data_IF_851186532734
#
_entry.id   IF_851186532734
#
_cell.length_a   1.000
_cell.length_b   1.000
_cell.length_c   1.000
_cell.angle_alpha   90.00
_cell.angle_beta   90.00
_cell.angle_gamma   90.00
#
_symmetry.space_group_name_H-M   'P 1'
#
loop_
_entity.id
_entity.type
_entity.pdbx_description
1 polymer ?
#
# COMPACT_ATOMS: atom_id res chain seq x y z
N UNK A 1 36.15 -16.94 -17.88
CA UNK A 1 36.28 -18.51 -17.96
C UNK A 1 34.70 -18.54 -18.37
N UNK A 2 34.58 -19.75 -19.57
CA UNK A 2 33.42 -20.11 -19.99
C UNK A 2 33.03 -21.29 -19.89
N UNK A 3 33.91 -22.04 -19.89
CA UNK A 3 34.05 -23.69 -19.43
C UNK A 3 34.01 -23.51 -18.00
N UNK A 4 33.14 -25.38 -18.05
CA UNK A 4 32.82 -25.89 -16.40
C UNK A 4 34.51 -26.10 -15.61
N UNK A 5 35.74 -26.60 -16.58
CA UNK A 5 37.09 -26.74 -15.71
C UNK A 5 37.57 -25.24 -15.55
N UNK A 6 37.65 -24.58 -16.26
CA UNK A 6 38.00 -22.92 -16.56
C UNK A 6 37.45 -22.41 -15.17
N UNK A 7 35.99 -22.34 -15.08
CA UNK A 7 35.43 -22.14 -13.62
C UNK A 7 35.91 -22.83 -12.43
N UNK A 8 36.01 -23.92 -12.55
CA UNK A 8 36.83 -24.49 -11.35
C UNK A 8 38.23 -24.50 -11.17
N UNK A 9 39.09 -24.13 -12.22
CA UNK A 9 40.45 -23.92 -12.03
C UNK A 9 40.46 -21.92 -11.33
N UNK A 10 39.27 -21.32 -11.77
CA UNK A 10 39.12 -20.09 -11.59
C UNK A 10 39.05 -19.85 -10.14
N UNK A 11 38.02 -20.97 -9.80
CA UNK A 11 37.88 -20.16 -8.22
C UNK A 11 38.81 -21.34 -7.24
N UNK A 12 39.59 -22.45 -7.69
CA UNK A 12 40.56 -23.05 -6.58
C UNK A 12 42.45 -21.99 -6.36
N UNK A 13 42.25 -21.27 -7.83
CA UNK A 13 43.54 -20.22 -7.82
C UNK A 13 43.04 -19.14 -6.81
N UNK A 14 41.99 -18.50 -6.78
CA UNK A 14 41.43 -17.58 -6.02
C UNK A 14 41.59 -17.27 -4.73
N UNK A 15 41.57 -18.27 -4.04
CA UNK A 15 41.59 -18.30 -2.47
C UNK A 15 42.53 -17.98 -1.99
N UNK A 16 43.42 -17.03 -2.45
CA UNK A 16 44.72 -15.62 -2.14
C UNK A 16 44.44 -14.32 -2.27
N UNK A 17 43.11 -13.75 -2.99
CA UNK A 17 43.12 -12.05 -3.18
C UNK A 17 41.60 -11.92 -2.31
N UNK A 18 42.30 -11.18 -1.04
CA UNK A 18 41.44 -10.86 0.06
C UNK A 18 41.76 -9.33 -0.53
N UNK A 19 41.26 -8.39 -1.64
CA UNK A 19 40.76 -7.57 -1.93
C UNK A 19 39.55 -7.08 -2.23
N UNK A 20 38.80 -6.28 -1.44
CA UNK A 20 37.46 -6.36 -1.50
C UNK A 20 36.92 -5.08 -2.46
N UNK A 21 38.13 -4.71 -3.20
CA UNK A 21 37.69 -3.87 -4.30
C UNK A 21 37.96 -4.50 -5.85
N UNK A 22 37.99 -5.89 -5.85
CA UNK A 22 37.48 -6.12 -7.25
C UNK A 22 36.14 -6.52 -7.35
N UNK A 23 35.60 -6.26 -7.76
CA UNK A 23 34.12 -6.53 -8.37
C UNK A 23 34.44 -7.65 -8.87
N UNK A 24 34.34 -9.37 -8.79
CA UNK A 24 34.11 -10.04 -9.15
C UNK A 24 32.79 -10.28 -10.48
N UNK A 25 33.54 -10.08 -11.80
CA UNK A 25 32.52 -10.49 -12.51
C UNK A 25 31.55 -11.92 -12.73
N UNK A 26 31.42 -12.70 -11.46
CA UNK A 26 30.80 -13.98 -11.35
C UNK A 26 29.78 -13.93 -11.57
N UNK A 27 28.68 -13.01 -11.04
CA UNK A 27 27.25 -12.86 -11.48
C UNK A 27 27.03 -12.56 -12.62
N UNK A 28 27.84 -11.87 -13.99
CA UNK A 28 27.98 -12.31 -15.05
C UNK A 28 28.24 -13.24 -16.02
N UNK A 29 29.24 -13.79 -15.39
CA UNK A 29 29.79 -15.49 -15.51
C UNK A 29 28.52 -16.21 -15.23
N UNK A 30 27.81 -16.52 -14.04
CA UNK A 30 26.66 -17.39 -14.11
C UNK A 30 25.31 -16.95 -14.75
N UNK A 31 25.12 -15.83 -15.08
CA UNK A 31 24.18 -15.21 -16.28
C UNK A 31 24.37 -15.69 -17.26
N UNK A 32 25.39 -15.50 -18.22
CA UNK A 32 26.11 -15.82 -19.30
C UNK A 32 26.01 -17.24 -19.29
N UNK A 33 26.86 -18.11 -18.52
CA UNK A 33 27.03 -19.71 -18.18
C UNK A 33 26.23 -20.35 -17.16
N UNK A 34 24.78 -20.33 -16.99
CA UNK A 34 24.25 -20.93 -16.26
C UNK A 34 24.79 -22.21 -15.92
N UNK A 35 24.34 -22.98 -16.92
CA UNK A 35 24.84 -24.43 -16.41
C UNK A 35 26.51 -24.73 -16.17
N UNK A 36 27.59 -24.22 -16.74
CA UNK A 36 28.55 -24.21 -16.10
C UNK A 36 28.81 -23.77 -14.78
N UNK A 37 28.35 -22.95 -14.73
CA UNK A 37 28.45 -22.41 -13.20
C UNK A 37 27.65 -23.12 -12.11
N UNK A 38 26.44 -23.94 -12.55
CA UNK A 38 25.69 -24.75 -11.54
C UNK A 38 26.88 -26.17 -11.58
N UNK A 39 27.12 -26.90 -12.48
CA UNK A 39 27.77 -27.98 -12.53
C UNK A 39 29.29 -27.68 -11.93
N UNK A 40 30.12 -25.99 -12.11
CA UNK A 40 31.36 -26.19 -11.98
C UNK A 40 30.67 -25.83 -9.67
N UNK A 41 30.02 -25.45 -9.39
CA UNK A 41 29.99 -25.07 -8.23
C UNK A 41 29.58 -26.56 -7.17
N UNK A 42 28.78 -27.38 -8.15
CA UNK A 42 28.38 -28.87 -7.32
C UNK A 42 29.73 -29.61 -7.25
N UNK A 43 30.42 -29.19 -8.33
CA UNK A 43 31.95 -29.97 -8.39
C UNK A 43 33.11 -29.52 -7.07
N UNK A 44 33.03 -28.42 -7.10
CA UNK A 44 33.49 -27.41 -5.72
C UNK A 44 33.06 -27.77 -4.51
N UNK A 45 31.75 -28.08 -4.49
CA UNK A 45 31.14 -28.53 -3.18
C UNK A 45 31.57 -30.23 -3.06
N UNK A 46 31.46 -30.97 -4.18
CA UNK A 46 32.16 -32.25 -4.12
C UNK A 46 33.82 -32.38 -3.09
N UNK A 47 34.44 -31.16 -3.72
CA UNK A 47 36.11 -31.30 -3.30
C UNK A 47 36.05 -30.90 -1.86
N UNK A 48 34.78 -30.24 -1.19
CA UNK A 48 34.72 -29.55 0.19
C UNK A 48 35.02 -28.20 0.05
N UNK A 49 34.96 -27.82 -1.00
CA UNK A 49 35.41 -25.83 -1.43
C UNK A 49 33.68 -25.51 -1.43
N UNK A 50 33.49 -24.59 -0.52
CA UNK A 50 32.32 -23.96 -0.60
C UNK A 50 32.32 -22.45 0.10
N UNK A 51 31.42 -21.83 -0.88
CA UNK A 51 31.57 -20.11 -0.52
C UNK A 51 29.60 -19.94 -0.80
N UNK A 52 29.40 -19.27 -0.26
CA UNK A 52 27.83 -19.30 0.00
C UNK A 52 27.31 -18.20 -0.89
N UNK A 53 28.85 -17.22 -0.78
CA UNK A 53 28.30 -15.70 -1.79
C UNK A 53 28.35 -16.01 -2.92
N UNK A 54 29.75 -17.02 -3.59
CA UNK A 54 28.85 -17.76 -5.23
C UNK A 54 27.84 -18.40 -5.51
N UNK A 55 27.50 -19.79 -4.59
CA UNK A 55 25.92 -19.98 -4.78
C UNK A 55 25.27 -18.74 -5.19
N UNK A 56 24.93 -17.79 -3.88
CA UNK A 56 23.86 -16.71 -3.63
C UNK A 56 24.43 -15.79 -5.14
N UNK A 57 25.06 -15.55 -5.47
CA UNK A 57 25.21 -14.49 -6.58
C UNK A 57 24.89 -15.64 -7.95
N UNK A 58 25.08 -17.02 -7.94
CA UNK A 58 24.69 -17.99 -9.41
C UNK A 58 23.13 -17.84 -9.28
N UNK A 59 22.34 -17.98 -7.50
CA UNK A 59 20.89 -18.59 -7.62
C UNK A 59 20.59 -17.14 -8.27
N UNK A 60 21.16 -16.21 -7.94
CA UNK A 60 20.47 -14.35 -8.55
C UNK A 60 20.78 -14.38 -9.64
N UNK A 61 21.75 -14.60 -10.18
CA UNK A 61 21.90 -14.53 -11.73
C UNK A 61 20.63 -15.28 -12.24
N UNK A 62 20.63 -17.07 -12.30
CA UNK A 62 19.82 -17.69 -12.51
C UNK A 62 18.33 -17.49 -12.25
N UNK A 63 18.06 -16.65 -11.31
CA UNK A 63 16.54 -15.76 -11.33
C UNK A 63 16.02 -14.79 -12.40
N UNK A 64 17.13 -14.96 -13.35
CA UNK A 64 16.55 -13.57 -14.80
C UNK A 64 15.55 -14.62 -15.50
N UNK A 65 14.42 -14.03 -15.90
CA UNK A 65 13.25 -14.43 -16.38
C UNK A 65 13.58 -15.07 -17.62
N UNK A 66 14.55 -14.86 -18.22
CA UNK A 66 15.26 -14.98 -19.78
C UNK A 66 16.03 -16.75 -19.31
N UNK A 67 16.73 -17.09 -17.92
CA UNK A 67 17.28 -17.35 -17.71
C UNK A 67 16.02 -18.94 -17.37
N UNK A 68 15.18 -18.83 -16.36
CA UNK A 68 14.49 -19.52 -15.98
C UNK A 68 13.42 -19.79 -16.85
N UNK A 69 12.95 -19.57 -17.77
CA UNK A 69 12.29 -19.63 -18.74
C UNK A 69 12.69 -20.95 -19.44
N UNK A 70 14.35 -21.06 -19.70
CA UNK A 70 14.77 -21.96 -20.51
C UNK A 70 15.33 -23.18 -19.67
N UNK A 71 16.04 -22.66 -18.71
CA UNK A 71 16.12 -23.63 -17.51
C UNK A 71 15.21 -24.01 -16.46
N UNK A 72 13.91 -23.82 -16.49
CA UNK A 72 13.05 -24.40 -15.26
C UNK A 72 13.23 -25.54 -14.63
N UNK A 73 12.96 -26.30 -15.54
CA UNK A 73 12.89 -27.72 -14.67
C UNK A 73 14.40 -28.05 -14.24
N UNK A 74 15.77 -27.74 -14.78
CA UNK A 74 16.86 -28.18 -14.83
C UNK A 74 17.32 -27.75 -12.68
N UNK A 75 17.30 -26.29 -13.33
CA UNK A 75 17.48 -25.40 -12.07
C UNK A 75 16.77 -26.26 -10.87
N UNK A 76 15.48 -25.79 -10.97
CA UNK A 76 14.61 -26.28 -9.81
C UNK A 76 14.88 -27.94 -9.48
N UNK A 77 15.27 -28.77 -10.40
CA UNK A 77 15.65 -29.87 -9.49
C UNK A 77 17.05 -29.90 -9.39
N UNK A 78 17.95 -29.51 -9.52
CA UNK A 78 19.46 -28.78 -8.88
C UNK A 78 19.14 -28.04 -7.64
N UNK A 79 18.46 -27.30 -7.21
CA UNK A 79 17.79 -26.43 -6.32
C UNK A 79 17.33 -27.68 -4.93
N UNK A 80 16.29 -28.63 -5.73
CA UNK A 80 15.80 -29.46 -4.68
C UNK A 80 16.65 -30.75 -4.60
N UNK A 81 17.99 -30.31 -4.67
CA UNK A 81 19.51 -31.48 -4.38
C UNK A 81 20.33 -30.62 -4.06
N UNK A 82 20.32 -29.87 -3.56
CA UNK A 82 21.24 -29.21 -2.95
C UNK A 82 21.44 -29.86 -1.64
N UNK A 83 22.89 -29.68 -0.70
CA UNK A 83 22.82 -30.06 0.35
C UNK A 83 22.04 -29.27 1.18
N UNK A 84 21.70 -29.83 2.25
CA UNK A 84 20.88 -28.99 3.63
C UNK A 84 21.35 -27.60 4.29
N UNK A 85 23.23 -27.54 3.47
CA UNK A 85 23.97 -26.54 4.66
C UNK A 85 23.76 -25.50 3.62
N UNK A 86 23.90 -26.05 2.08
CA UNK A 86 24.14 -24.73 0.86
C UNK A 86 23.12 -24.27 0.49
N UNK A 87 21.73 -25.49 0.80
CA UNK A 87 20.11 -24.60 0.74
C UNK A 87 20.20 -23.63 2.06
N UNK A 88 20.21 -23.76 3.24
CA UNK A 88 20.28 -23.13 4.65
C UNK A 88 21.05 -21.67 4.43
N UNK A 89 22.08 -21.51 3.74
CA UNK A 89 22.78 -20.35 3.40
C UNK A 89 22.39 -19.70 2.10
N UNK A 90 21.60 -19.84 1.51
CA UNK A 90 21.04 -19.46 0.13
C UNK A 90 19.71 -19.24 0.54
N UNK A 91 18.94 -19.19 2.01
CA UNK A 91 17.29 -19.00 1.36
C UNK A 91 17.07 -17.82 0.96
N UNK A 92 17.70 -16.80 0.86
CA UNK A 92 16.88 -15.63 0.32
C UNK A 92 16.94 -16.07 -0.92
N UNK A 93 18.00 -16.28 -1.79
CA UNK A 93 17.85 -16.40 -3.08
C UNK A 93 17.41 -17.17 -4.10
N UNK A 94 17.15 -18.23 -3.21
CA UNK A 94 16.26 -19.32 -3.57
C UNK A 94 14.94 -19.09 -3.26
N UNK A 95 14.42 -18.02 -2.23
CA UNK A 95 12.99 -17.68 -1.98
C UNK A 95 12.68 -16.52 -3.28
N UNK A 96 13.97 -15.76 -3.59
CA UNK A 96 13.24 -14.70 -4.63
C UNK A 96 12.82 -15.19 -6.17
N UNK A 97 14.08 -16.40 -6.34
CA UNK A 97 13.98 -18.03 -7.74
C UNK A 97 12.61 -18.40 -7.48
N UNK A 98 12.35 -18.70 -6.34
CA UNK A 98 10.72 -19.53 -6.45
C UNK A 98 9.47 -18.07 -6.78
N UNK A 99 10.01 -17.17 -6.31
CA UNK A 99 9.10 -16.17 -6.27
C UNK A 99 8.74 -15.91 -7.78
N UNK A 100 9.87 -16.09 -8.78
CA UNK A 100 10.11 -15.36 -10.17
C UNK A 100 9.62 -16.69 -10.86
N UNK A 101 9.98 -17.76 -10.31
CA UNK A 101 9.33 -18.67 -11.37
C UNK A 101 7.75 -18.74 -11.58
N UNK A 102 6.92 -18.22 -10.35
CA UNK A 102 5.37 -17.89 -10.33
C UNK A 102 5.21 -16.85 -11.45
N UNK A 103 6.14 -15.90 -11.69
CA UNK A 103 5.93 -14.65 -12.75
C UNK A 103 5.74 -15.43 -14.32
N UNK A 104 5.87 -16.70 -14.78
CA UNK A 104 6.45 -17.13 -15.78
C UNK A 104 5.02 -17.76 -16.38
N UNK A 105 4.95 -17.98 -18.03
CA UNK A 105 3.89 -18.27 -18.73
C UNK A 105 3.99 -19.66 -18.95
N UNK A 106 5.16 -20.78 -18.52
CA UNK A 106 5.50 -21.90 -18.34
C UNK A 106 6.11 -22.19 -17.25
N UNK A 107 5.16 -23.07 -16.75
CA UNK A 107 4.81 -23.19 -14.90
C UNK A 107 5.02 -24.77 -14.61
N UNK A 108 6.02 -25.58 -13.76
CA UNK A 108 5.63 -26.61 -13.09
C UNK A 108 5.04 -26.68 -11.95
N UNK A 109 4.35 -27.12 -11.89
CA UNK A 109 3.39 -26.86 -10.72
C UNK A 109 3.71 -28.15 -9.95
N UNK A 110 4.18 -29.50 -10.11
CA UNK A 110 4.55 -30.24 -9.09
C UNK A 110 6.13 -29.84 -8.16
N UNK A 111 7.02 -29.24 -9.22
CA UNK A 111 8.27 -28.40 -9.44
C UNK A 111 8.35 -27.50 -8.02
N UNK A 112 7.66 -26.62 -8.36
CA UNK A 112 7.23 -25.94 -7.26
C UNK A 112 6.82 -25.91 -6.40
N UNK A 113 5.73 -26.45 -6.07
CA UNK A 113 5.24 -27.32 -4.67
C UNK A 113 6.41 -27.96 -4.19
N UNK A 114 7.09 -28.71 -4.81
CA UNK A 114 8.57 -29.67 -3.95
C UNK A 114 9.21 -28.56 -3.72
N UNK A 115 9.71 -27.65 -4.23
CA UNK A 115 10.34 -26.71 -3.78
C UNK A 115 10.14 -25.93 -2.86
N UNK A 116 8.49 -24.93 -2.75
CA UNK A 116 7.52 -24.41 -1.69
C UNK A 116 8.13 -25.24 -0.61
N UNK A 117 7.84 -26.27 -0.67
CA UNK A 117 7.48 -27.69 0.36
C UNK A 117 8.82 -27.62 1.19
N UNK A 118 10.05 -27.86 0.66
CA UNK A 118 11.03 -28.10 0.95
C UNK A 118 11.97 -26.74 1.75
N UNK A 119 11.51 -25.46 1.19
CA UNK A 119 11.53 -24.13 1.22
C UNK A 119 11.53 -23.97 3.05
N UNK A 120 9.83 -24.79 3.05
CA UNK A 120 9.05 -24.92 4.21
C UNK A 120 9.74 -25.22 5.49
N UNK A 121 10.36 -26.35 5.16
CA UNK A 121 10.95 -27.48 5.92
C UNK A 121 12.25 -26.71 6.81
N UNK A 122 13.02 -26.04 5.98
CA UNK A 122 14.09 -25.42 6.39
C UNK A 122 13.78 -23.95 7.23
N UNK A 123 12.60 -23.06 6.98
CA UNK A 123 12.24 -22.30 7.65
C UNK A 123 11.74 -22.30 8.45
N UNK A 124 11.09 -23.60 9.25
CA UNK A 124 10.83 -24.25 10.45
C UNK A 124 11.54 -23.84 11.51
N UNK A 125 12.70 -23.59 11.40
CA UNK A 125 14.21 -23.53 12.29
C UNK A 125 15.01 -22.40 12.10
N UNK A 126 14.47 -21.44 11.39
CA UNK A 126 14.73 -19.77 11.41
C UNK A 126 13.86 -19.09 11.87
N UNK A 127 14.29 -18.50 13.16
CA UNK A 127 13.85 -18.36 13.92
C UNK A 127 14.41 -16.24 13.62
N UNK A 128 15.05 -16.29 13.03
CA UNK A 128 15.12 -14.38 12.84
C UNK A 128 14.09 -13.29 12.35
N UNK A 129 12.94 -13.69 11.96
CA UNK A 129 12.00 -12.92 11.80
C UNK A 129 11.13 -12.81 13.20
N UNK A 130 12.21 -12.26 14.16
CA UNK A 130 11.22 -11.89 15.52
C UNK A 130 10.72 -10.41 14.98
N UNK A 131 9.58 -9.94 15.30
CA UNK A 131 8.38 -8.94 15.31
C UNK A 131 9.68 -7.87 16.32
N UNK A 132 10.36 -7.14 15.45
CA UNK A 132 11.27 -6.12 15.73
C UNK A 132 10.69 -4.93 15.82
N UNK A 133 11.01 -4.01 16.81
CA UNK A 133 10.21 -2.71 16.71
C UNK A 133 10.44 -1.87 15.24
N UNK A 134 9.29 -1.34 14.96
CA UNK A 134 9.73 -1.01 13.45
C UNK A 134 9.24 -1.85 11.89
N UNK A 135 9.09 -2.99 11.80
CA UNK A 135 8.64 -3.99 11.22
C UNK A 135 7.07 -3.46 10.97
N UNK A 136 6.83 -3.58 9.53
CA UNK A 136 5.89 -3.38 9.02
C UNK A 136 5.23 -4.90 8.03
N UNK A 137 4.31 -4.72 7.65
CA UNK A 137 3.86 -5.76 6.96
C UNK A 137 4.72 -5.66 4.97
N UNK A 138 5.40 -4.81 4.90
CA UNK A 138 5.92 -5.07 3.58
C UNK A 138 7.82 -5.30 3.67
N UNK A 139 7.93 -4.91 4.58
CA UNK A 139 9.36 -5.72 5.12
C UNK A 139 9.34 -6.99 5.24
N UNK A 140 7.80 -7.62 5.93
CA UNK A 140 7.63 -9.09 6.13
C UNK A 140 7.58 -9.20 4.93
N UNK A 141 6.34 -9.10 3.66
CA UNK A 141 6.36 -9.51 2.48
C UNK A 141 7.60 -9.82 1.65
N UNK A 142 8.88 -8.72 1.62
CA UNK A 142 10.06 -9.14 1.36
C UNK A 142 11.18 -10.11 1.89
N UNK A 143 10.64 -10.35 2.90
CA UNK A 143 11.28 -11.52 3.56
C UNK A 143 11.93 -12.75 2.60
N UNK A 144 12.50 -13.64 2.59
CA UNK A 144 12.71 -15.21 2.33
C UNK A 144 11.39 -15.90 2.58
N UNK A 145 10.62 -15.77 3.50
CA UNK A 145 9.11 -16.59 3.66
C UNK A 145 8.06 -15.81 2.94
N UNK A 146 8.07 -14.65 3.21
CA UNK A 146 7.36 -13.55 2.26
C UNK A 146 7.24 -14.04 1.08
N UNK A 147 8.36 -13.73 0.45
CA UNK A 147 8.48 -14.24 -1.16
C UNK A 147 8.09 -15.28 -1.54
N UNK A 148 8.50 -15.94 -1.03
CA UNK A 148 7.75 -17.59 -1.09
C UNK A 148 6.11 -18.01 -1.02
N UNK A 149 5.76 -17.23 0.15
CA UNK A 149 4.48 -17.13 0.27
C UNK A 149 3.68 -16.03 -1.20
N UNK A 150 4.19 -14.92 -1.33
CA UNK A 150 4.02 -14.50 -2.47
C UNK A 150 4.02 -15.38 -4.11
N UNK A 151 5.40 -15.54 -3.89
CA UNK A 151 4.86 -16.91 -5.53
C UNK A 151 4.12 -17.60 -5.20
N UNK A 152 3.50 -18.43 -4.29
CA UNK A 152 2.36 -19.37 -4.35
C UNK A 152 1.60 -18.55 -4.23
N UNK A 153 0.32 -17.51 -3.67
CA UNK A 153 -0.63 -16.65 -3.66
C UNK A 153 -0.43 -16.61 -5.31
N UNK A 154 0.75 -15.76 -5.85
CA UNK A 154 0.79 -15.67 -7.30
C UNK A 154 0.38 -16.91 -8.26
N UNK A 155 0.75 -17.87 -7.82
CA UNK A 155 0.61 -19.40 -8.60
C UNK A 155 -0.64 -19.88 -8.94
N UNK A 156 -1.41 -19.37 -7.87
CA UNK A 156 -2.97 -19.64 -7.27
C UNK A 156 -3.84 -19.06 -8.72
N UNK A 157 -2.97 -17.74 -9.03
CA UNK A 157 -4.36 -17.20 -10.11
C UNK A 157 -3.38 -17.81 -11.57
N UNK A 158 -2.83 -18.26 -11.89
CA UNK A 158 -1.83 -18.29 -13.10
C UNK A 158 -2.88 -19.14 -13.92
N UNK A 159 -3.70 -20.33 -13.97
CA UNK A 159 -4.27 -20.92 -14.72
C UNK A 159 -5.94 -20.46 -14.74
N UNK A 160 -6.25 -19.10 -15.01
CA UNK A 160 -7.65 -18.88 -15.27
C UNK A 160 -8.70 -19.42 -14.66
N UNK A 161 -8.33 -19.13 -12.79
CA UNK A 161 -9.18 -19.62 -12.03
C UNK A 161 -10.99 -18.46 -12.41
N UNK A 162 -12.00 -19.25 -12.12
CA UNK A 162 -13.01 -18.52 -12.17
C UNK A 162 -13.09 -18.28 -10.60
N UNK A 163 -14.22 -17.10 -10.27
CA UNK A 163 -14.81 -17.20 -8.98
C UNK A 163 -16.05 -18.36 -8.86
N UNK A 164 -15.45 -18.94 -7.67
CA UNK A 164 -16.40 -19.93 -6.75
C UNK A 164 -15.38 -21.68 -6.99
N UNK A 165 -13.98 -21.86 -7.65
CA UNK A 165 -13.70 -22.56 -8.35
C UNK A 165 -12.86 -23.82 -7.03
N UNK A 166 -12.77 -22.71 -6.10
CA UNK A 166 -12.60 -23.33 -4.55
C UNK A 166 -10.30 -23.59 -5.38
N UNK A 167 -10.06 -23.12 -4.00
CA UNK A 167 -8.46 -23.62 -3.96
C UNK A 167 -8.23 -24.73 -4.40
N UNK A 168 -7.83 -24.75 -5.48
CA UNK A 168 -7.08 -26.63 -5.68
C UNK A 168 -5.36 -26.83 -4.99
N UNK A 169 -5.41 -28.39 -5.09
CA UNK A 169 -3.92 -29.16 -4.27
C UNK A 169 -3.32 -28.37 -5.84
N UNK A 170 -1.37 -28.11 -5.36
CA UNK A 170 -0.81 -28.57 -4.01
C UNK A 170 -1.33 -27.11 -3.27
N UNK A 171 -1.41 -26.18 -3.70
CA UNK A 171 -1.43 -24.68 -3.31
C UNK A 171 -2.38 -24.91 -1.90
N UNK A 172 -3.61 -25.19 -2.29
CA UNK A 172 -4.47 -25.11 -0.38
C UNK A 172 -3.55 -25.82 0.54
N UNK A 173 -2.66 -26.99 0.03
CA UNK A 173 -2.62 -27.46 1.11
C UNK A 173 -0.90 -26.99 1.53
N UNK A 174 -0.13 -26.65 0.98
CA UNK A 174 0.87 -25.53 1.28
C UNK A 174 0.56 -24.36 1.89
N UNK A 175 -0.49 -24.13 1.50
CA UNK A 175 -1.06 -22.92 2.41
C UNK A 175 -1.65 -22.97 3.90
N UNK A 176 -2.45 -24.02 4.16
CA UNK A 176 -2.63 -24.83 4.97
C UNK A 176 -1.63 -25.53 5.79
N UNK A 177 -0.51 -25.56 5.52
CA UNK A 177 0.57 -26.13 6.38
C UNK A 177 1.28 -24.85 6.86
N UNK A 178 1.45 -23.92 6.07
CA UNK A 178 2.01 -21.75 6.32
C UNK A 178 1.05 -21.79 7.78
N UNK A 179 -0.21 -21.82 7.80
CA UNK A 179 -1.10 -21.04 8.43
C UNK A 179 -1.06 -22.29 9.46
N UNK A 180 -0.58 -23.34 9.92
CA UNK A 180 -0.55 -23.96 11.16
C UNK A 180 1.11 -23.91 11.62
N UNK A 181 2.11 -23.14 11.27
CA UNK A 181 3.71 -22.97 11.60
C UNK A 181 2.99 -21.94 13.14
N UNK A 182 4.01 -21.71 13.72
CA UNK A 182 3.96 -20.81 14.90
C UNK A 182 3.96 -19.49 14.24
N UNK A 183 3.33 -18.51 14.65
CA UNK A 183 3.69 -17.18 14.38
C UNK A 183 4.99 -16.66 14.52
N UNK A 184 6.00 -16.77 15.09
CA UNK A 184 7.25 -16.55 15.28
C UNK A 184 7.97 -16.98 14.23
N UNK A 185 7.86 -18.05 13.57
CA UNK A 185 8.30 -18.47 12.20
C UNK A 185 7.95 -18.24 10.98
N UNK A 186 6.40 -18.18 11.25
CA UNK A 186 5.60 -17.94 9.66
C UNK A 186 4.67 -16.69 9.52
N UNK A 187 5.24 -15.54 10.68
CA UNK A 187 4.04 -14.33 10.39
C UNK A 187 4.49 -13.62 9.03
N UNK A 188 5.47 -13.69 8.58
CA UNK A 188 5.77 -13.00 6.65
C UNK A 188 4.79 -14.01 6.05
N UNK A 189 4.66 -15.03 6.06
CA UNK A 189 3.96 -16.16 5.38
C UNK A 189 2.35 -16.10 5.01
N UNK A 190 1.87 -15.74 6.61
CA UNK A 190 0.82 -15.42 6.74
C UNK A 190 0.33 -13.97 6.50
N UNK A 191 0.68 -13.17 6.62
CA UNK A 191 0.59 -11.85 6.20
C UNK A 191 0.49 -11.53 4.39
N UNK A 192 1.34 -12.25 3.65
CA UNK A 192 1.16 -11.80 2.33
C UNK A 192 0.35 -12.61 1.71
N UNK A 193 -1.15 -13.17 2.45
CA UNK A 193 -2.23 -13.89 1.16
C UNK A 193 -3.38 -12.24 1.73
N UNK A 194 -3.01 -12.04 2.27
CA UNK A 194 -3.90 -10.58 2.29
C UNK A 194 -4.18 -9.50 1.17
N UNK A 195 -3.14 -9.69 0.46
CA UNK A 195 -2.71 -8.91 -0.57
C UNK A 195 -3.77 -8.81 -1.15
N UNK A 196 -3.70 -10.63 -1.52
CA UNK A 196 -4.99 -10.87 -2.50
C UNK A 196 -6.13 -11.36 -1.77
N UNK A 197 -6.74 -11.01 -0.51
CA UNK A 197 -7.62 -11.42 0.46
C UNK A 197 -9.20 -11.39 -0.89
N UNK A 198 -9.36 -10.05 -0.94
CA UNK A 198 -10.66 -10.28 -2.36
C UNK A 198 -10.44 -11.18 -3.00
N UNK A 199 -9.17 -11.60 -3.76
CA UNK A 199 -9.29 -12.62 -4.79
C UNK A 199 -9.64 -13.93 -4.53
N UNK A 200 -8.79 -14.30 -3.46
CA UNK A 200 -9.15 -15.67 -2.55
C UNK A 200 -9.95 -15.65 -1.73
N UNK A 201 -10.68 -14.74 -1.18
CA UNK A 201 -12.05 -14.66 -1.09
C UNK A 201 -13.02 -14.85 -2.55
N UNK A 202 -13.31 -14.45 -3.43
CA UNK A 202 -13.85 -14.58 -4.92
C UNK A 202 -13.67 -15.98 -4.99
N UNK A 203 -12.28 -16.64 -4.97
CA UNK A 203 -12.26 -17.71 -5.62
C UNK A 203 -12.71 -19.30 -4.21
N UNK A 204 -12.34 -19.37 -3.37
CA UNK A 204 -12.99 -19.72 -2.43
C UNK A 204 -13.06 -19.41 -1.10
N UNK A 205 -14.23 -18.86 -1.00
CA UNK A 205 -14.99 -17.82 0.27
C UNK A 205 -15.37 -18.52 1.56
N UNK A 206 -15.30 -19.71 1.42
CA UNK A 206 -15.03 -20.58 2.62
C UNK A 206 -14.24 -20.87 3.24
N UNK A 207 -12.88 -21.44 2.43
CA UNK A 207 -11.92 -21.15 3.00
C UNK A 207 -11.31 -20.65 3.00
N UNK A 208 -11.56 -18.98 2.85
CA UNK A 208 -10.93 -17.83 3.16
C UNK A 208 -11.42 -17.51 4.85
N UNK A 209 -12.72 -17.60 4.24
CA UNK A 209 -13.12 -16.92 6.06
C UNK A 209 -13.46 -17.97 6.90
N UNK A 210 -12.57 -19.47 7.14
CA UNK A 210 -11.96 -20.01 7.77
C UNK A 210 -10.70 -20.21 7.91
N UNK A 211 -10.04 -19.53 7.43
CA UNK A 211 -8.50 -19.51 7.69
C UNK A 211 -8.05 -18.31 7.68
N UNK A 212 -7.98 -17.36 7.12
CA UNK A 212 -7.61 -16.74 6.55
C UNK A 212 -8.48 -15.19 8.11
N UNK A 213 -9.71 -15.07 7.22
CA UNK A 213 -11.09 -13.89 8.73
C UNK A 213 -10.38 -13.65 10.16
N UNK A 214 -10.26 -15.02 10.42
CA UNK A 214 -9.90 -15.61 11.97
C UNK A 214 -8.41 -14.00 12.18
N UNK A 215 -7.92 -14.15 11.62
CA UNK A 215 -6.08 -13.73 11.50
C UNK A 215 -6.19 -12.12 11.80
N UNK A 216 -7.80 -11.70 11.02
CA UNK A 216 -7.68 -10.07 11.29
C UNK A 216 -8.31 -9.64 12.38
N UNK A 217 -8.91 -10.42 13.76
CA UNK A 217 -9.16 -10.14 15.00
C UNK A 217 -8.07 -9.41 16.17
N UNK A 218 -7.89 -8.43 15.84
CA UNK A 218 -6.52 -7.91 16.99
C UNK A 218 -6.95 -7.90 17.97
N UNK A 219 -7.84 -8.54 18.81
CA UNK A 219 -8.01 -8.65 20.08
C UNK A 219 -7.58 -10.34 20.14
N UNK A 220 -7.78 -11.13 19.17
CA UNK A 220 -7.20 -13.08 19.46
C UNK A 220 -5.81 -12.83 18.63
N UNK A 221 -5.15 -12.22 17.70
CA UNK A 221 -4.61 -12.45 16.65
C UNK A 221 -3.22 -11.39 16.73
N UNK A 222 -2.04 -11.94 17.46
CA UNK A 222 -1.36 -10.46 17.63
C UNK A 222 -0.55 -10.42 16.10
N UNK A 223 -0.75 -11.68 14.98
CA UNK A 223 -0.12 -10.73 13.83
C UNK A 223 -1.30 -10.00 12.76
N UNK A 224 -2.82 -9.96 13.47
CA UNK A 224 -3.82 -8.84 13.32
C UNK A 224 -3.07 -7.47 12.32
N UNK A 225 -2.43 -6.78 12.97
CA UNK A 225 -2.21 -5.40 12.54
C UNK A 225 -1.22 -5.86 11.19
N UNK A 226 -0.41 -6.50 10.68
CA UNK A 226 0.37 -6.51 9.78
C UNK A 226 -0.76 -7.40 8.74
N UNK A 227 -1.62 -8.01 8.90
CA UNK A 227 -2.84 -8.82 8.24
C UNK A 227 -3.63 -7.39 7.80
N UNK A 228 -4.01 -6.68 8.66
CA UNK A 228 -4.89 -5.57 7.91
C UNK A 228 -3.91 -4.55 7.48
N UNK A 229 -2.55 -4.36 8.08
CA UNK A 229 -1.99 -3.53 6.67
C UNK A 229 -1.70 -4.00 5.36
N UNK A 230 -1.49 -5.58 5.37
CA UNK A 230 -1.18 -6.04 3.92
C UNK A 230 -2.55 -5.90 3.37
N UNK A 231 -3.89 -6.10 3.40
CA UNK A 231 -4.91 -6.12 3.24
C UNK A 231 -5.17 -4.19 2.61
N UNK A 232 -4.60 -3.18 3.65
CA UNK A 232 -5.38 -1.93 3.16
C UNK A 232 -4.07 -1.14 2.14
N UNK A 233 -2.73 -2.13 2.02
CA UNK A 233 -1.92 -1.58 0.87
C UNK A 233 -2.23 -2.29 -0.40
N UNK A 234 -3.57 -3.05 -0.95
CA UNK A 234 -4.40 -3.27 -1.69
C UNK A 234 -5.73 -3.72 -1.69
N UNK A 235 -6.66 -2.59 -0.72
CA UNK A 235 -7.97 -2.75 -0.63
C UNK A 235 -8.94 -2.73 -1.79
N UNK A 236 -9.97 -3.96 -1.98
CA UNK A 236 -10.84 -3.40 -3.05
C UNK A 236 -11.99 -3.83 -2.44
N UNK A 237 -12.95 -3.18 -3.03
CA UNK A 237 -14.86 -3.25 -2.92
C UNK A 237 -15.07 -4.58 -3.18
N UNK A 238 -15.12 -5.62 -2.34
CA UNK A 238 -15.98 -6.77 -2.47
C UNK A 238 -17.18 -7.38 -1.41
N UNK A 239 -18.06 -6.90 -1.65
CA UNK A 239 -19.49 -6.73 -0.43
C UNK A 239 -19.68 -7.80 0.48
N UNK A 240 -19.77 -8.59 -0.29
CA UNK A 240 -19.71 -9.89 0.78
C UNK A 240 -18.32 -10.39 1.85
N UNK A 241 -17.15 -10.01 1.18
CA UNK A 241 -16.31 -9.81 1.85
C UNK A 241 -16.44 -8.95 3.35
N UNK A 242 -16.55 -7.73 2.64
CA UNK A 242 -16.76 -6.19 3.90
C UNK A 242 -17.80 -7.20 4.41
N UNK A 243 -18.87 -7.69 4.34
CA UNK A 243 -19.85 -7.85 5.74
C UNK A 243 -18.89 -9.33 6.36
N UNK A 244 -18.22 -9.83 6.42
CA UNK A 244 -17.57 -10.78 6.85
C UNK A 244 -16.58 -9.81 7.89
N UNK A 245 -15.46 -9.06 7.20
CA UNK A 245 -14.66 -8.53 8.05
C UNK A 245 -15.55 -7.16 8.57
N UNK A 246 -16.52 -6.38 8.65
CA UNK A 246 -17.17 -5.31 8.98
C UNK A 246 -16.78 -4.91 10.22
N UNK A 247 -16.99 -5.69 11.05
CA UNK A 247 -16.89 -5.57 12.55
C UNK A 247 -15.40 -5.32 12.93
N UNK A 248 -14.20 -5.85 12.64
CA UNK A 248 -13.04 -5.78 12.63
C UNK A 248 -12.22 -4.66 11.99
N UNK A 249 -12.98 -4.41 10.76
CA UNK A 249 -12.45 -3.19 10.00
C UNK A 249 -13.31 -1.75 10.90
N UNK A 250 -14.45 -1.76 11.10
CA UNK A 250 -14.87 -0.05 11.97
C UNK A 250 -14.16 -0.54 13.22
N UNK A 251 -13.41 -1.90 13.83
CA UNK A 251 -13.04 -1.34 15.49
C UNK A 251 -11.00 -0.88 15.20
N UNK A 252 -10.72 -1.33 13.85
CA UNK A 252 -9.68 -0.75 13.67
C UNK A 252 -9.26 0.83 13.54
N UNK A 253 -10.87 1.88 14.02
CA UNK A 253 -10.54 3.17 13.90
C UNK A 253 -10.21 3.11 15.50
N UNK A 254 -10.24 2.85 17.12
CA UNK A 254 -9.59 2.53 18.31
C UNK A 254 -7.82 2.05 18.04
N UNK A 255 -7.58 1.59 16.94
CA UNK A 255 -6.40 1.04 17.05
C UNK A 255 -5.53 1.13 15.90
N UNK A 256 -5.91 2.58 15.31
CA UNK A 256 -5.01 3.00 13.67
C UNK A 256 -4.05 3.03 14.10
N UNK A 257 -2.95 3.41 15.36
CA UNK A 257 -1.61 3.60 15.55
C UNK A 257 -1.15 2.12 15.42
N UNK A 258 -1.86 0.71 15.69
CA UNK A 258 -0.70 -0.26 15.00
C UNK A 258 -1.22 -0.70 13.24
N UNK A 259 -1.98 0.37 12.57
CA UNK A 259 -1.62 0.44 11.00
C UNK A 259 0.01 1.04 10.89
N UNK A 260 0.57 1.85 11.48
CA UNK A 260 1.95 2.94 11.37
C UNK A 260 1.14 3.65 9.81
N UNK A 261 2.25 3.70 8.92
CA UNK A 261 2.00 4.33 7.70
C UNK A 261 0.41 4.28 6.83
N UNK A 262 0.21 2.93 7.25
CA UNK A 262 -1.59 2.18 6.59
C UNK A 262 -2.40 2.87 7.15
N UNK A 263 -2.48 3.69 8.49
CA UNK A 263 -3.32 4.15 8.85
C UNK A 263 -4.05 5.35 8.00
N UNK A 264 -3.68 5.50 7.10
CA UNK A 264 -3.60 6.51 6.05
C UNK A 264 -4.47 5.68 4.75
N UNK A 265 -4.59 4.67 4.63
CA UNK A 265 -4.93 3.86 3.46
C UNK A 265 -5.95 3.56 3.81
N UNK A 266 -6.33 3.23 5.49
CA UNK A 266 -7.62 3.02 6.38
C UNK A 266 -8.55 4.19 6.34
N UNK A 267 -7.99 5.01 6.78
CA UNK A 267 -8.77 6.52 6.61
C UNK A 267 -9.40 6.46 4.64
N UNK A 268 -8.63 6.34 4.15
CA UNK A 268 -8.88 6.65 2.61
C UNK A 268 -9.93 5.72 2.25
N UNK A 269 -10.01 4.72 2.76
CA UNK A 269 -10.58 3.37 2.78
C UNK A 269 -12.24 3.77 3.22
N UNK A 270 -12.27 4.14 4.42
CA UNK A 270 -13.29 4.53 5.08
C UNK A 270 -14.31 5.45 4.90
N UNK A 271 -13.54 6.89 3.88
CA UNK A 271 -14.07 7.90 3.28
C UNK A 271 -14.55 7.44 2.03
N UNK A 272 -13.70 6.18 1.57
CA UNK A 272 -14.28 5.94 0.24
C UNK A 272 -15.54 5.02 0.35
N UNK A 273 -15.79 4.40 1.36
CA UNK A 273 -17.39 3.22 1.70
C UNK A 273 -17.76 4.10 1.94
N UNK A 274 -17.49 5.21 2.74
CA UNK A 274 -18.45 6.07 3.32
C UNK A 274 -19.23 7.09 2.32
N UNK A 275 -18.09 7.37 1.05
CA UNK A 275 -19.18 8.79 -0.01
C UNK A 275 -19.98 7.68 -0.91
N UNK A 276 -19.28 6.21 -1.28
CA UNK A 276 -19.95 6.04 -2.06
C UNK A 276 -21.17 5.04 -1.96
N UNK A 277 -21.48 5.36 -0.31
CA UNK A 277 -22.65 4.45 0.53
C UNK A 277 -22.50 2.81 0.23
N UNK A 278 -21.15 1.94 0.36
CA UNK A 278 -21.02 1.23 0.12
C UNK A 278 -22.19 -0.02 1.31
N UNK A 279 -22.97 -0.89 0.23
CA UNK A 279 -23.76 -1.63 0.68
C UNK A 279 -23.34 -1.97 2.45
N UNK A 280 -24.39 -2.56 3.67
CA UNK A 280 -24.17 -3.34 4.61
C UNK A 280 -23.42 -2.39 5.36
N UNK A 281 -22.85 -1.10 5.35
CA UNK A 281 -22.60 0.28 6.34
C UNK A 281 -23.75 1.62 6.18
N UNK A 282 -23.80 2.03 7.67
CA UNK A 282 -24.35 3.06 8.09
C UNK A 282 -23.84 4.39 7.90
N UNK A 283 -24.55 5.27 7.98
CA UNK A 283 -23.82 6.68 7.78
C UNK A 283 -23.29 6.61 9.40
N UNK A 284 -24.28 6.24 10.37
CA UNK A 284 -23.51 6.39 12.08
C UNK A 284 -22.32 5.47 12.01
N UNK A 285 -22.36 4.44 11.30
CA UNK A 285 -20.91 3.52 12.19
C UNK A 285 -20.01 4.37 11.54
N UNK A 286 -19.99 4.74 10.41
CA UNK A 286 -19.16 6.07 9.79
C UNK A 286 -18.51 7.09 10.46
N UNK A 287 -19.90 7.70 11.17
CA UNK A 287 -19.42 8.60 12.19
C UNK A 287 -19.14 8.42 13.17
N UNK A 288 -19.52 7.18 13.86
CA UNK A 288 -18.14 6.66 14.51
C UNK A 288 -17.24 6.44 14.45
N UNK A 289 -16.70 5.65 13.40
CA UNK A 289 -15.22 5.60 12.96
C UNK A 289 -14.58 7.11 13.50
N UNK A 290 -14.78 7.79 12.45
CA UNK A 290 -14.51 8.96 12.13
C UNK A 290 -14.00 10.20 13.41
N UNK A 291 -15.17 9.54 14.92
CA UNK A 291 -15.02 10.37 15.96
C UNK A 291 -14.26 9.57 16.57
N UNK A 292 -13.59 8.38 16.34
CA UNK A 292 -12.38 7.72 17.11
C UNK A 292 -11.09 7.47 16.24
N UNK A 293 -10.63 7.86 15.30
CA UNK A 293 -9.47 8.60 14.95
C UNK A 293 -8.98 9.53 14.89
N UNK A 294 -7.55 9.59 15.03
CA UNK A 294 -6.56 10.72 16.05
C UNK A 294 -7.07 12.15 14.87
N UNK A 295 -6.92 13.38 15.48
CA UNK A 295 -6.92 14.53 15.06
C UNK A 295 -6.34 15.08 13.16
N UNK A 296 -4.64 14.19 13.83
CA UNK A 296 -4.22 14.21 12.23
C UNK A 296 -4.39 13.86 10.99
N UNK A 297 -5.25 12.23 11.10
CA UNK A 297 -5.98 12.31 10.63
C UNK A 297 -7.38 12.28 9.86
N UNK A 298 -7.96 12.92 11.19
CA UNK A 298 -9.52 13.50 10.17
C UNK A 298 -8.72 14.85 9.58
N UNK A 299 -7.70 15.51 9.81
CA UNK A 299 -7.19 16.71 9.00
C UNK A 299 -7.06 16.15 7.06
N UNK A 300 -7.42 14.86 6.78
CA UNK A 300 -6.73 14.61 5.56
C UNK A 300 -8.23 14.14 5.03
N UNK A 301 -9.36 13.89 5.61
CA UNK A 301 -10.68 13.56 5.11
C UNK A 301 -11.62 14.07 3.97
N UNK A 302 -11.14 15.00 3.88
CA UNK A 302 -11.57 15.92 2.66
C UNK A 302 -10.89 16.38 1.51
N UNK A 303 -9.72 15.68 1.61
CA UNK A 303 -8.57 15.81 0.68
C UNK A 303 -8.71 14.70 -0.13
N UNK A 304 -9.13 13.28 0.85
CA UNK A 304 -9.47 12.05 0.19
C UNK A 304 -10.89 12.25 -0.49
N UNK A 305 -11.88 12.77 -0.09
CA UNK A 305 -13.39 13.21 -0.52
C UNK A 305 -13.25 13.93 -1.71
N UNK A 306 -12.20 14.86 -2.29
CA UNK A 306 -11.81 15.75 -3.32
C UNK A 306 -11.30 14.74 -4.21
N UNK A 307 -10.04 14.20 -3.77
CA UNK A 307 -9.91 12.58 -4.93
C UNK A 307 -10.42 11.96 -5.23
N UNK A 308 -11.58 11.57 -5.01
CA UNK A 308 -12.75 10.23 -5.11
C UNK A 308 -13.64 11.04 -6.32
N UNK A 309 -13.75 12.41 -6.42
CA UNK A 309 -13.68 13.06 -8.13
C UNK A 309 -13.84 11.95 -9.12
N UNK A 310 -12.57 12.17 -9.36
CA UNK A 310 -12.30 11.61 -10.30
C UNK A 310 -12.60 12.12 -11.59
N UNK A 311 -13.04 11.31 -12.75
CA UNK A 311 -14.06 12.04 -13.48
C UNK A 311 -15.54 12.02 -13.67
N UNK A 312 -16.18 12.18 -12.67
CA UNK A 312 -17.27 12.37 -12.56
C UNK A 312 -18.00 13.67 -12.72
N UNK A 313 -19.08 13.53 -12.95
CA UNK A 313 -19.65 14.98 -13.43
C UNK A 313 -19.70 15.61 -12.10
N UNK A 314 -19.44 16.94 -12.00
CA UNK A 314 -19.15 17.50 -10.76
C UNK A 314 -20.32 17.94 -9.77
N UNK A 315 -21.44 18.23 -10.93
CA UNK A 315 -22.88 18.14 -9.74
C UNK A 315 -23.51 17.55 -9.12
N UNK A 316 -23.02 16.07 -10.14
CA UNK A 316 -23.64 14.50 -9.77
C UNK A 316 -23.02 14.58 -8.36
N UNK A 317 -21.58 14.43 -8.25
CA UNK A 317 -20.64 14.33 -7.47
C UNK A 317 -20.62 15.34 -6.14
N UNK A 318 -21.21 16.16 -5.95
CA UNK A 318 -21.36 16.85 -4.90
C UNK A 318 -22.48 16.95 -4.51
N UNK A 319 -23.97 16.54 -5.12
CA UNK A 319 -24.85 16.16 -5.07
C UNK A 319 -25.12 15.08 -4.27
N UNK A 320 -24.62 13.51 -4.80
CA UNK A 320 -24.99 12.43 -4.75
C UNK A 320 -23.69 12.07 -3.66
N UNK A 321 -22.70 12.59 -3.44
CA UNK A 321 -21.34 12.27 -2.59
C UNK A 321 -21.39 13.34 -1.42
N UNK A 322 -20.68 14.48 -1.69
CA UNK A 322 -20.49 15.53 -0.83
C UNK A 322 -21.16 15.74 -0.32
N UNK A 323 -22.37 16.48 -0.61
CA UNK A 323 -23.53 17.06 0.66
C UNK A 323 -23.60 15.61 1.42
N UNK A 324 -24.45 14.48 1.07
CA UNK A 324 -24.69 13.20 2.21
C UNK A 324 -23.36 12.72 3.18
N UNK A 325 -21.83 12.68 2.69
CA UNK A 325 -21.35 12.57 3.44
C UNK A 325 -21.27 13.80 4.21
N UNK A 326 -21.40 15.08 3.88
CA UNK A 326 -21.25 16.16 4.94
C UNK A 326 -22.01 16.24 5.98
N UNK A 327 -23.53 15.81 5.36
CA UNK A 327 -24.81 15.75 6.66
C UNK A 327 -24.59 14.77 7.01
N UNK A 328 -24.71 13.21 7.11
CA UNK A 328 -24.81 12.06 7.33
C UNK A 328 -23.60 11.49 8.47
N UNK A 329 -22.50 11.61 7.83
CA UNK A 329 -21.38 11.18 8.22
C UNK A 329 -20.44 12.24 8.76
N UNK A 330 -20.14 13.47 8.39
CA UNK A 330 -19.45 13.99 8.99
C UNK A 330 -19.57 14.31 10.42
N UNK A 331 -18.75 14.13 11.54
CA UNK A 331 -19.36 14.43 12.70
C UNK A 331 -19.43 15.93 12.91
N UNK A 332 -20.24 16.87 13.23
CA UNK A 332 -20.47 17.94 13.11
C UNK A 332 -19.53 18.95 14.77
N UNK A 333 -19.08 18.56 14.84
CA UNK A 333 -18.11 18.25 16.42
C UNK A 333 -17.20 19.63 15.93
N UNK A 334 -17.40 21.33 16.68
CA UNK A 334 -16.06 22.07 15.93
C UNK A 334 -14.64 21.88 16.82
N UNK A 335 -14.56 20.50 17.49
CA UNK A 335 -13.63 20.37 18.29
C UNK A 335 -12.59 19.46 17.23
N UNK A 336 -13.27 19.04 16.31
CA UNK A 336 -12.29 18.55 15.02
C UNK A 336 -11.85 19.75 13.76
N UNK A 337 -12.38 20.92 14.22
CA UNK A 337 -12.10 22.35 13.53
C UNK A 337 -10.48 22.90 13.47
N UNK A 338 -9.47 22.82 12.70
CA UNK A 338 -8.29 22.88 12.80
C UNK A 338 -7.62 23.98 11.23
N UNK A 339 -6.58 24.72 11.29
CA UNK A 339 -6.17 25.22 10.16
C UNK A 339 -6.32 23.79 8.96
N UNK A 340 -5.93 23.06 9.21
CA UNK A 340 -5.52 22.15 8.18
C UNK A 340 -6.63 20.89 7.77
N UNK A 341 -7.79 21.50 8.63
CA UNK A 341 -8.91 20.92 8.46
C UNK A 341 -9.81 21.72 7.53
N UNK A 342 -9.45 23.03 7.66
CA UNK A 342 -10.16 23.94 6.96
C UNK A 342 -9.07 24.06 5.03
N UNK A 343 -8.27 24.01 5.68
CA UNK A 343 -7.21 24.01 4.00
C UNK A 343 -7.96 22.56 3.32
N UNK A 344 -8.44 21.54 3.84
CA UNK A 344 -8.99 20.33 2.94
C UNK A 344 -10.20 20.81 2.54
N UNK A 345 -11.24 21.54 3.72
CA UNK A 345 -12.54 21.99 3.04
C UNK A 345 -12.16 22.92 2.12
N UNK A 346 -11.50 23.99 2.12
CA UNK A 346 -10.88 25.42 1.01
C UNK A 346 -10.62 24.65 -0.08
N UNK A 347 -9.79 23.72 -0.22
CA UNK A 347 -9.56 22.74 -1.18
C UNK A 347 -10.70 22.19 -2.12
N UNK A 348 -11.61 21.83 -1.46
CA UNK A 348 -12.90 20.97 -1.61
C UNK A 348 -13.60 21.99 -2.64
N UNK A 349 -14.07 23.49 -1.49
CA UNK A 349 -14.70 24.06 -2.07
C UNK A 349 -14.25 24.69 -3.38
N UNK A 350 -13.14 25.22 -3.70
CA UNK A 350 -12.27 25.68 -4.88
C UNK A 350 -12.29 24.39 -6.00
N UNK A 351 -12.17 23.62 -5.56
CA UNK A 351 -12.03 22.67 -6.93
C UNK A 351 -13.75 22.08 -7.29
N UNK A 352 -14.99 22.74 -6.80
CA UNK A 352 -16.13 22.62 -6.75
C UNK A 352 -17.08 23.21 -8.16
N UNK A 353 -15.96 24.01 -8.87
CA UNK A 353 -16.52 24.99 -10.31
C UNK A 353 -17.38 25.60 -9.81
N UNK A 354 -18.38 24.97 -11.14
CA UNK A 354 -20.05 26.07 -10.73
C UNK A 354 -20.37 25.56 -9.47
N UNK A 355 -20.29 24.95 -8.68
CA UNK A 355 -20.70 24.79 -6.76
C UNK A 355 -20.37 25.64 -5.94
N UNK A 356 -19.43 26.51 -6.43
CA UNK A 356 -18.16 27.32 -5.16
C UNK A 356 -19.44 28.12 -4.47
N UNK A 357 -20.14 28.52 -4.89
CA UNK A 357 -21.38 29.30 -3.89
C UNK A 357 -21.91 28.63 -3.07
N UNK A 358 -21.98 27.03 -3.52
CA UNK A 358 -22.87 26.09 -2.32
C UNK A 358 -22.15 25.45 -1.49
N UNK A 359 -20.71 25.53 -1.58
CA UNK A 359 -19.59 24.80 -1.36
C UNK A 359 -19.35 26.09 -0.12
N UNK A 360 -19.22 27.28 -0.19
CA UNK A 360 -19.24 28.48 0.81
C UNK A 360 -20.46 28.27 1.78
N UNK A 361 -21.84 27.96 0.97
CA UNK A 361 -22.53 28.23 1.48
C UNK A 361 -22.83 27.20 2.93
N UNK A 362 -22.50 25.64 2.22
CA UNK A 362 -22.03 24.55 3.33
C UNK A 362 -21.10 24.50 4.50
N UNK A 363 -19.69 24.95 4.08
CA UNK A 363 -18.51 24.92 4.68
C UNK A 363 -18.07 26.60 5.60
N UNK A 364 -18.94 27.44 5.11
CA UNK A 364 -18.07 28.58 5.89
C UNK A 364 -18.21 28.76 7.18
N UNK A 365 -19.08 28.40 7.97
CA UNK A 365 -19.36 28.00 9.18
C UNK A 365 -17.99 27.05 10.16
N UNK A 366 -17.74 26.45 9.05
CA UNK A 366 -16.84 25.29 9.91
C UNK A 366 -15.52 25.64 9.50
N UNK A 367 -15.15 27.07 8.87
CA UNK A 367 -13.86 27.07 8.71
C UNK A 367 -13.36 27.53 9.63
N UNK A 368 -11.90 27.42 9.73
CA UNK A 368 -11.02 28.29 11.03
C UNK A 368 -10.30 28.81 10.23
N UNK A 369 -8.96 30.21 10.36
CA UNK A 369 -8.06 30.50 10.05
C UNK A 369 -7.11 30.12 9.40
N UNK A 370 -6.44 29.79 8.64
CA UNK A 370 -5.33 29.22 7.57
C UNK A 370 -4.38 29.68 7.67
N UNK A 371 -3.09 28.71 8.71
CA UNK A 371 -1.87 29.60 8.26
C UNK A 371 -1.05 29.88 6.99
N UNK A 372 -1.72 29.41 5.86
CA UNK A 372 -0.94 30.03 4.42
C UNK A 372 -1.92 29.88 3.37
N UNK A 373 -2.49 31.43 2.95
CA UNK A 373 -3.26 31.42 2.42
C UNK A 373 -3.20 31.72 0.50
N UNK A 374 -2.26 31.49 0.67
CA UNK A 374 -1.68 32.11 -0.91
C UNK A 374 -2.31 31.42 -2.30
N UNK A 375 -1.77 29.87 -1.67
CA UNK A 375 -2.07 28.94 -2.37
C UNK A 375 -3.57 29.10 -3.28
N UNK A 376 -4.76 29.02 -2.28
CA UNK A 376 -6.24 29.70 -1.97
C UNK A 376 -6.07 30.79 -2.95
N UNK A 377 -5.63 31.98 -2.67
CA UNK A 377 -5.81 32.95 -3.26
C UNK A 377 -5.23 33.16 -5.01
N UNK A 378 -4.17 32.37 -5.49
CA UNK A 378 -4.14 32.01 -6.44
C UNK A 378 -4.83 31.16 -7.42
N UNK A 379 -5.64 30.25 -6.48
CA UNK A 379 -6.92 29.17 -7.49
C UNK A 379 -7.94 29.75 -7.58
N UNK A 380 -8.37 30.94 -6.61
CA UNK A 380 -9.18 31.68 -6.63
C UNK A 380 -9.80 32.45 -7.68
N UNK A 381 -8.43 33.33 -7.97
CA UNK A 381 -7.80 33.66 -8.87
C UNK A 381 -8.14 33.66 -10.70
N UNK A 382 -7.48 31.91 -10.67
CA UNK A 382 -7.33 31.73 -11.26
C UNK A 382 -8.18 30.75 -12.21
N UNK A 383 -9.36 30.61 -11.35
CA UNK A 383 -10.97 30.15 -11.55
C UNK A 383 -11.57 31.50 -11.85
N UNK A 384 -12.01 32.32 -11.59
CA UNK A 384 -11.69 33.81 -11.96
C UNK A 384 -13.44 33.99 -10.48
N UNK A 385 -13.30 33.07 -9.36
CA UNK A 385 -14.56 33.24 -8.52
C UNK A 385 -14.72 34.81 -8.10
N UNK A 386 -13.48 35.44 -7.77
CA UNK A 386 -13.73 36.96 -7.06
C UNK A 386 -14.75 37.58 -8.00
N UNK A 387 -14.89 37.67 -9.41
CA UNK A 387 -15.68 38.25 -10.40
C UNK A 387 -16.92 37.21 -10.41
N UNK A 388 -16.74 36.11 -10.27
CA UNK A 388 -18.37 35.35 -10.82
C UNK A 388 -19.43 35.23 -9.67
N UNK A 389 -18.37 35.32 -8.25
CA UNK A 389 -19.11 34.89 -6.64
C UNK A 389 -18.67 35.73 -5.95
N UNK A 390 -18.66 36.77 -6.29
CA UNK A 390 -18.42 38.22 -5.06
C UNK A 390 -18.60 38.05 -3.85
N UNK A 391 -19.39 37.71 -3.29
CA UNK A 391 -19.96 37.51 -1.70
C UNK A 391 -19.47 36.61 -1.46
N UNK A 392 -19.52 35.30 -2.17
CA UNK A 392 -18.65 33.83 -1.53
C UNK A 392 -17.36 34.47 -1.34
N UNK A 393 -17.06 34.57 -2.53
CA UNK A 393 -15.32 34.79 -2.42
C UNK A 393 -15.10 35.57 -1.12
N UNK A 394 -15.84 36.85 -0.89
CA UNK A 394 -15.46 37.80 -0.06
C UNK A 394 -15.74 37.04 1.40
N UNK A 395 -16.53 36.23 2.00
CA UNK A 395 -17.07 35.57 2.72
C UNK A 395 -15.88 34.27 3.32
N UNK A 396 -15.47 33.53 2.03
CA UNK A 396 -14.21 32.56 2.30
C UNK A 396 -13.33 33.18 2.74
N UNK A 397 -12.66 34.63 1.69
CA UNK A 397 -11.70 35.02 2.62
C UNK A 397 -11.67 35.61 3.55
N UNK A 398 -12.56 36.13 4.31
CA UNK A 398 -12.46 37.13 5.97
C UNK A 398 -12.29 35.47 6.21
N UNK A 399 -12.98 34.12 5.94
CA UNK A 399 -12.95 33.56 7.41
C UNK A 399 -11.58 32.43 7.65
N UNK A 400 -11.24 32.60 6.59
CA UNK A 400 -9.65 31.54 6.17
C UNK A 400 -8.55 32.47 6.25
N UNK A 401 -8.45 33.93 6.62
CA UNK A 401 -7.57 34.85 6.68
C UNK A 401 -7.74 35.54 8.41
N UNK A 402 -6.44 35.91 8.90
CA UNK A 402 -6.34 36.40 10.27
C UNK A 402 -4.72 37.47 9.93
N UNK A 403 -4.42 38.07 11.06
CA UNK A 403 -3.34 38.78 10.88
C UNK A 403 -2.33 37.67 10.94
N UNK A 404 -2.31 36.57 11.38
CA UNK A 404 -1.03 35.55 11.83
C UNK A 404 -1.17 34.91 10.56
N UNK A 405 -1.91 34.80 9.52
CA UNK A 405 -1.89 33.96 8.33
C UNK A 405 -0.96 34.65 7.34
N UNK A 406 -0.18 33.90 6.63
CA UNK A 406 1.11 34.37 5.42
C UNK A 406 0.11 34.03 4.34
N UNK A 407 -0.34 35.54 4.25
CA UNK A 407 -0.64 36.22 3.00
C UNK A 407 -0.37 36.90 1.73
N UNK A 408 -0.19 36.63 0.33
CA UNK A 408 0.77 37.00 -0.99
C UNK A 408 -0.36 38.35 -0.71
N UNK A 409 -0.34 39.46 -0.26
CA UNK A 409 -0.54 41.15 -0.01
C UNK A 409 -1.04 40.58 -1.39
N UNK A 410 -0.30 40.63 -2.76
CA UNK A 410 -0.53 41.00 -4.28
C UNK A 410 -1.81 40.63 -4.59
N UNK A 411 -1.96 39.48 -4.33
CA UNK A 411 -3.06 38.35 -4.85
C UNK A 411 -3.83 38.71 -3.95
N UNK A 412 -4.22 38.92 -2.88
CA UNK A 412 -5.25 39.52 -1.71
C UNK A 412 -6.28 40.58 -2.59
N UNK A 413 -5.18 41.89 -2.98
CA UNK A 413 -5.20 42.63 -3.24
C UNK A 413 -6.16 42.85 -4.70
N UNK A 414 -5.71 41.99 -5.59
CA UNK A 414 -6.26 41.40 -6.88
C UNK A 414 -7.59 41.15 -6.62
N UNK A 415 -7.81 39.77 -5.92
CA UNK A 415 -9.00 39.15 -5.45
C UNK A 415 -10.54 40.32 -4.89
N UNK A 416 -9.66 41.32 -4.00
CA UNK A 416 -10.97 42.36 -3.50
C UNK A 416 -10.97 43.23 -4.68
N UNK A 417 -10.28 43.81 -5.20
CA UNK A 417 -10.18 44.53 -6.47
C UNK A 417 -11.23 44.20 -7.29
N UNK A 418 -11.13 42.64 -7.93
CA UNK A 418 -12.07 41.60 -9.06
C UNK A 418 -13.47 42.20 -8.42
N UNK A 419 -13.50 41.95 -7.04
CA UNK A 419 -14.64 41.82 -5.83
C UNK A 419 -15.26 43.32 -5.92
N UNK A 420 -14.94 44.34 -6.19
CA UNK A 420 -14.91 45.51 -5.79
C UNK A 420 -15.61 46.04 -7.38
N UNK A 421 -14.65 45.36 -7.83
CA UNK A 421 -15.91 45.22 -9.63
C UNK A 421 -16.43 44.82 -10.34
N UNK A 422 -17.38 43.82 -10.00
CA UNK A 422 -18.14 42.90 -9.84
C UNK A 422 -19.49 43.44 -8.82
N UNK A 423 -19.18 43.90 -8.33
CA UNK A 423 -20.33 44.43 -6.73
C UNK A 423 -19.62 45.16 -6.09
N UNK A 424 -19.95 46.66 -6.06
CA UNK A 424 -19.53 47.84 -5.66
C UNK A 424 -19.80 48.02 -4.43
N UNK A 425 -20.99 47.78 -4.12
CA UNK A 425 -21.79 47.54 -2.74
C UNK A 425 -20.90 47.26 -1.38
N UNK A 426 -20.22 46.10 -2.30
CA UNK A 426 -19.36 45.31 -0.85
C UNK A 426 -18.26 46.11 -0.53
N UNK A 427 -17.76 46.97 -1.01
CA UNK A 427 -16.49 47.71 -0.61
C UNK A 427 -16.97 48.66 0.63
N UNK A 428 -18.11 48.86 0.85
CA UNK A 428 -18.65 49.31 2.63
C UNK A 428 -18.63 47.66 3.56
N UNK A 429 -18.74 46.83 2.60
CA UNK A 429 -17.99 45.82 3.86
C UNK A 429 -17.55 45.59 5.27
N UNK A 430 -18.38 45.26 6.17
CA UNK A 430 -16.68 45.12 7.38
C UNK A 430 -15.76 44.45 6.54
N UNK A 431 -16.17 43.17 6.14
CA UNK A 431 -15.42 42.10 5.91
C UNK A 431 -14.00 42.49 4.81
N UNK A 432 -14.47 43.18 3.58
CA UNK A 432 -14.32 43.61 3.62
C UNK A 432 -12.86 44.78 3.25
N UNK A 433 -13.01 45.95 4.01
CA UNK A 433 -12.26 46.80 5.31
C UNK A 433 -11.69 46.05 5.84
N UNK A 434 -11.94 44.91 6.65
CA UNK A 434 -11.15 43.84 7.11
C UNK A 434 -9.76 43.77 6.62
N UNK A 435 -10.29 42.84 5.17
CA UNK A 435 -9.07 41.98 4.78
C UNK A 435 -8.21 43.41 3.89
N UNK A 436 -8.94 44.45 3.70
CA UNK A 436 -8.14 45.90 3.05
C UNK A 436 -6.96 45.70 3.71
N UNK A 437 -7.16 46.01 5.18
CA UNK A 437 -6.00 46.61 6.40
C UNK A 437 -5.14 45.94 5.68
N UNK A 438 -5.07 44.05 5.85
CA UNK A 438 -4.21 43.04 5.30
C UNK A 438 -3.16 43.40 4.52
N UNK A 439 -3.77 44.34 3.33
CA UNK A 439 -3.04 44.19 1.77
C UNK A 439 -1.89 45.90 1.90
N UNK A 440 -1.66 46.25 3.59
CA UNK A 440 -1.01 47.40 3.53
C UNK A 440 0.31 46.43 4.45
#
# INVERSE_FOLDING_TARGET
>A
PTGRNEIVQYFENETEITDSFYRDNWYQVAEKHPLNTAYALDDLYKRGIYDASRWNGAIQAWSKPKTIKLFLKLFGNELLRLASDVFQDNLYSISVWIRRCSELTVFDIDLFAKLCQRFLEFSKNDKNVALEEGVDAQSLASSPLGQVSSGIVSSIFHEGVEDGDGLKTPFKEILEEVLQLPDDVSVAAKVVPFSNLVSLHRLDSHWTSSCLIPLLDINNSAIAPFCWQMFLSNARIHPPLLEEIKIGLLELASNINLLGRYGDHYVRFIVYLAIYQIDGFTSSEFRNVIDRIPQTKKNKIFTYVRQFKGNSNELEFWENRVEPFWEDVWPKDRSYLSSEVSESLVNLIISSEKRFERGVQLFSDWLEPMQNVATSLRKIIQNNYSTEFPEESLALLYKITSDESFVDKDKLKLCLLAIKNAKPALENDLRYKKLLVLTR
#
